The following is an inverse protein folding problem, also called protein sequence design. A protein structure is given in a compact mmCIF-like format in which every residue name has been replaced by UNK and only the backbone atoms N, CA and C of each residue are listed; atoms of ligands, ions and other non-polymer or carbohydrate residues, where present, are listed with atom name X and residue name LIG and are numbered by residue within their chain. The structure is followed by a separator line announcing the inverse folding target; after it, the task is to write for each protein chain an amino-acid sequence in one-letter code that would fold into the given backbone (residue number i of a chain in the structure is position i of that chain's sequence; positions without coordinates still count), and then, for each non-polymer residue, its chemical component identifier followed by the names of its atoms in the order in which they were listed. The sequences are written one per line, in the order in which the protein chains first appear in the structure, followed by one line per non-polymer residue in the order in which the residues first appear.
data_IF_660291577858
#
_entry.id   IF_660291577858
#
_cell.length_a   1.000
_cell.length_b   1.000
_cell.length_c   1.000
_cell.angle_alpha   90.00
_cell.angle_beta   90.00
_cell.angle_gamma   90.00
#
_symmetry.space_group_name_H-M   'P 1'
#
loop_
_entity.id
_entity.type
_entity.pdbx_description
1 polymer ?
#
# COMPACT_ATOMS: atom_id res chain seq x y z
N UNK A 1 -0.02 48.24 0.80
CA UNK A 1 1.58 48.35 -0.08
C UNK A 1 2.23 47.18 0.48
N UNK A 2 2.18 47.54 1.85
CA UNK A 2 3.13 45.94 2.47
C UNK A 2 2.78 44.49 1.88
N UNK A 3 1.53 44.07 2.38
CA UNK A 3 0.06 43.15 1.77
C UNK A 3 0.63 42.69 0.02
N UNK A 4 0.82 43.57 -0.25
CA UNK A 4 0.34 43.58 -1.80
C UNK A 4 1.72 42.95 -2.77
N UNK A 5 3.01 43.89 -2.04
CA UNK A 5 3.86 43.36 -2.26
C UNK A 5 4.95 42.02 -1.78
N UNK A 6 4.12 41.94 -0.34
CA UNK A 6 4.19 40.07 0.13
C UNK A 6 3.62 39.49 -1.27
N UNK A 7 2.30 39.61 -1.50
CA UNK A 7 1.78 38.89 -2.16
C UNK A 7 2.31 38.41 -3.77
N UNK A 8 2.49 39.82 -4.82
CA UNK A 8 3.33 40.05 -5.50
C UNK A 8 4.77 39.10 -5.41
N UNK A 9 5.46 39.07 -4.54
CA UNK A 9 6.67 38.30 -4.39
C UNK A 9 6.34 36.78 -3.98
N UNK A 10 5.15 36.56 -3.67
CA UNK A 10 4.75 34.93 -3.16
C UNK A 10 4.53 34.44 -4.59
N UNK A 11 3.67 35.20 -5.57
CA UNK A 11 3.39 35.02 -6.65
C UNK A 11 4.66 34.83 -7.85
N UNK A 12 5.05 36.04 -7.66
CA UNK A 12 6.75 35.34 -8.47
C UNK A 12 7.42 34.56 -8.50
N UNK A 13 7.67 34.31 -6.79
CA UNK A 13 8.71 33.14 -7.01
C UNK A 13 7.88 31.36 -6.76
N UNK A 14 6.48 31.42 -6.84
CA UNK A 14 5.78 30.66 -7.45
C UNK A 14 6.02 30.56 -9.05
N UNK A 15 5.66 31.26 -9.68
CA UNK A 15 5.55 31.44 -11.20
C UNK A 15 6.92 31.27 -11.72
N UNK A 16 8.27 31.90 -11.29
CA UNK A 16 9.58 30.95 -11.59
C UNK A 16 9.51 29.89 -11.09
N UNK A 17 9.47 28.86 -10.17
CA UNK A 17 9.28 27.50 -9.82
C UNK A 17 8.50 26.96 -10.37
N UNK A 18 7.22 27.35 -11.39
CA UNK A 18 6.36 26.82 -12.41
C UNK A 18 7.04 27.00 -13.52
N UNK A 19 7.72 27.76 -14.43
CA UNK A 19 8.13 28.03 -15.56
C UNK A 19 9.57 27.08 -15.40
N UNK A 20 10.22 27.17 -14.19
CA UNK A 20 11.81 25.93 -14.18
C UNK A 20 11.12 24.80 -14.32
N UNK A 21 10.47 24.49 -14.04
CA UNK A 21 9.54 23.34 -13.86
C UNK A 21 8.96 23.09 -15.23
N UNK A 22 8.40 23.74 -16.00
CA UNK A 22 7.87 23.28 -17.34
C UNK A 22 8.86 23.51 -18.50
N UNK A 23 10.36 23.92 -18.08
CA UNK A 23 11.24 24.35 -19.01
C UNK A 23 12.14 22.89 -18.94
N UNK A 24 12.05 22.11 -17.17
CA UNK A 24 12.76 21.17 -17.22
C UNK A 24 12.40 19.85 -16.70
N UNK A 25 10.92 19.86 -16.77
CA UNK A 25 10.02 18.16 -15.98
C UNK A 25 10.74 18.16 -14.50
N UNK A 26 11.42 18.87 -14.12
CA UNK A 26 12.26 18.81 -12.29
C UNK A 26 11.11 18.12 -11.83
N UNK A 27 9.87 18.39 -11.01
CA UNK A 27 9.20 18.05 -10.38
C UNK A 27 8.86 16.13 -10.75
N UNK A 28 8.49 16.07 -12.32
CA UNK A 28 8.20 14.91 -12.24
C UNK A 28 9.11 13.78 -12.35
N UNK A 29 10.21 14.38 -13.08
CA UNK A 29 11.87 13.23 -12.79
C UNK A 29 11.94 13.03 -11.28
N UNK A 30 11.74 14.26 -10.46
CA UNK A 30 12.39 13.70 -8.77
C UNK A 30 11.16 12.67 -8.76
N UNK A 31 9.78 12.67 -8.70
CA UNK A 31 8.78 11.85 -8.58
C UNK A 31 9.14 10.60 -8.80
N UNK A 32 9.87 10.10 -10.07
CA UNK A 32 10.12 9.07 -10.68
C UNK A 32 11.32 8.73 -9.77
N UNK A 33 12.42 9.16 -9.75
CA UNK A 33 13.35 9.16 -9.11
C UNK A 33 13.02 8.40 -7.56
N UNK A 34 12.10 9.17 -6.48
CA UNK A 34 12.08 8.60 -5.35
C UNK A 34 10.56 7.71 -5.61
N UNK A 35 10.15 7.20 -6.34
CA UNK A 35 9.32 5.74 -6.51
C UNK A 35 10.44 4.74 -6.88
N UNK A 36 11.26 5.39 -7.82
CA UNK A 36 11.73 3.79 -8.35
C UNK A 36 12.99 3.50 -6.96
N UNK A 37 13.58 4.61 -6.79
CA UNK A 37 14.44 4.53 -4.83
C UNK A 37 13.19 3.88 -3.98
N UNK A 38 11.78 3.57 -3.90
CA UNK A 38 11.16 2.91 -3.15
C UNK A 38 10.98 1.46 -4.22
N UNK A 39 10.65 1.61 -5.04
CA UNK A 39 10.14 -0.07 -5.75
C UNK A 39 12.10 -0.75 -5.96
N UNK A 40 13.15 -0.27 -5.82
CA UNK A 40 14.51 -0.69 -5.61
C UNK A 40 14.51 -1.14 -4.42
N UNK A 41 14.24 -0.64 -3.16
CA UNK A 41 14.05 -1.37 -1.68
C UNK A 41 13.11 -2.47 -1.57
N UNK A 42 11.88 -2.46 -1.76
CA UNK A 42 10.68 -3.41 -1.84
C UNK A 42 10.64 -4.32 -2.97
N UNK A 43 10.73 -4.28 -4.22
CA UNK A 43 10.57 -5.19 -4.93
C UNK A 43 12.40 -6.12 -5.33
N UNK A 44 12.20 -7.63 -4.88
CA UNK A 44 13.42 -8.13 -5.55
C UNK A 44 13.29 -8.26 -7.01
N UNK A 45 14.10 -8.10 -8.10
CA UNK A 45 14.49 -8.83 -9.35
C UNK A 45 13.99 -9.94 -9.69
N UNK A 46 14.31 -11.10 -8.73
CA UNK A 46 14.80 -12.59 -8.52
C UNK A 46 13.00 -13.11 -8.05
N UNK A 47 12.72 -13.90 -8.41
CA UNK A 47 11.48 -15.02 -7.86
C UNK A 47 12.02 -15.93 -6.46
N UNK A 48 12.13 -14.78 -4.91
CA UNK A 48 12.45 -15.97 -4.06
C UNK A 48 11.65 -16.82 -3.73
N UNK A 49 12.65 -18.04 -3.29
CA UNK A 49 12.01 -19.76 -2.97
C UNK A 49 10.99 -19.05 -2.02
N UNK A 50 9.87 -20.05 -1.76
CA UNK A 50 8.74 -19.79 -0.87
C UNK A 50 9.55 -19.83 0.80
N UNK A 51 9.07 -18.00 1.38
CA UNK A 51 9.37 -18.28 2.74
C UNK A 51 7.82 -18.67 3.33
N UNK A 52 8.17 -20.06 3.84
CA UNK A 52 7.24 -20.87 4.66
C UNK A 52 6.61 -20.04 5.63
N UNK A 53 5.47 -19.10 5.64
CA UNK A 53 4.94 -18.48 6.71
C UNK A 53 5.18 -17.18 7.14
N UNK A 54 5.29 -16.47 6.19
CA UNK A 54 4.88 -14.42 6.12
C UNK A 54 3.72 -14.61 6.73
N UNK A 55 2.24 -15.37 6.61
CA UNK A 55 1.13 -15.21 7.41
C UNK A 55 0.84 -16.03 8.80
N UNK A 56 1.18 -15.47 9.26
CA UNK A 56 0.94 -16.90 10.45
C UNK A 56 -0.78 -17.49 11.19
N UNK A 57 -0.74 -18.34 11.67
CA UNK A 57 -2.05 -19.05 11.81
C UNK A 57 -2.66 -18.42 11.96
N UNK A 58 -2.50 -17.59 13.58
CA UNK A 58 -3.26 -17.23 14.14
C UNK A 58 -4.42 -15.52 13.59
N UNK A 59 -3.47 -15.08 12.27
CA UNK A 59 -4.00 -13.86 11.63
C UNK A 59 -5.25 -14.42 10.84
N UNK A 60 -5.23 -15.94 10.22
CA UNK A 60 -6.62 -16.19 10.00
C UNK A 60 -7.33 -16.85 10.99
N UNK A 61 -6.92 -17.35 11.92
CA UNK A 61 -8.40 -18.13 13.38
C UNK A 61 -8.56 -16.81 13.82
N UNK A 62 -8.18 -15.24 13.24
CA UNK A 62 -9.08 -14.14 14.21
C UNK A 62 -9.99 -13.95 12.81
N UNK A 63 -9.71 -14.02 11.34
CA UNK A 63 -10.81 -13.47 10.41
C UNK A 63 -11.86 -14.84 10.78
N UNK A 64 -11.61 -15.78 10.98
CA UNK A 64 -12.65 -17.03 10.76
C UNK A 64 -13.74 -16.73 12.19
N UNK A 65 -12.79 -16.27 13.13
CA UNK A 65 -13.63 -15.68 14.02
C UNK A 65 -14.71 -14.85 14.33
N UNK A 66 -14.38 -13.88 13.60
CA UNK A 66 -14.95 -12.43 13.29
C UNK A 66 -16.07 -12.64 12.32
N UNK A 67 -16.09 -12.92 11.60
CA UNK A 67 -17.30 -14.08 10.09
C UNK A 67 -17.84 -14.96 10.78
N UNK A 68 -17.53 -15.68 11.88
CA UNK A 68 -18.75 -16.80 12.23
C UNK A 68 -18.26 -18.01 11.46
N UNK A 69 -17.05 -18.34 11.11
CA UNK A 69 -16.37 -19.08 9.88
C UNK A 69 -16.18 -20.52 11.15
N UNK A 70 -15.81 -21.71 10.66
CA UNK A 70 -15.67 -22.71 11.11
C UNK A 70 -14.28 -22.49 10.55
N UNK A 71 -13.19 -22.85 11.88
CA UNK A 71 -11.82 -22.57 11.17
C UNK A 71 -11.78 -24.55 11.81
N UNK A 72 -10.59 -25.10 10.91
CA UNK A 72 -10.33 -26.18 10.65
C UNK A 72 -8.27 -26.20 11.01
N UNK A 73 -7.85 -26.56 12.60
CA UNK A 73 -6.46 -26.65 12.49
C UNK A 73 -5.96 -27.10 11.50
N UNK A 74 -4.56 -26.39 10.38
CA UNK A 74 -3.99 -26.90 9.49
C UNK A 74 -4.59 -27.21 8.47
N UNK A 75 -6.18 -27.14 8.20
CA UNK A 75 -6.40 -26.53 6.81
C UNK A 75 -5.29 -25.15 5.80
N UNK A 76 -5.44 -26.21 4.86
CA UNK A 76 -4.73 -25.13 3.51
C UNK A 76 -5.81 -24.38 2.54
N UNK A 77 -7.13 -25.37 2.55
CA UNK A 77 -7.88 -24.59 2.10
C UNK A 77 -8.73 -23.41 2.96
N UNK A 78 -9.06 -22.48 2.03
CA UNK A 78 -9.48 -20.69 2.50
C UNK A 78 -10.54 -20.36 1.70
N UNK A 79 -11.54 -19.54 2.22
CA UNK A 79 -12.67 -18.70 1.18
C UNK A 79 -11.31 -17.73 0.27
N UNK A 80 -12.09 -17.69 -1.03
CA UNK A 80 -11.56 -16.82 -1.51
C UNK A 80 -11.28 -15.30 -1.37
N UNK A 81 -12.30 -14.99 -0.67
CA UNK A 81 -12.52 -13.64 -0.10
C UNK A 81 -11.21 -13.32 0.80
N UNK A 82 -10.88 -13.89 1.45
CA UNK A 82 -9.15 -13.96 2.38
C UNK A 82 -8.11 -13.16 1.88
N UNK A 83 -8.20 -13.75 0.20
CA UNK A 83 -7.33 -12.83 -0.68
C UNK A 83 -7.67 -11.54 -0.80
N UNK A 84 -9.15 -11.51 -0.93
CA UNK A 84 -9.37 -9.83 -1.09
C UNK A 84 -9.09 -9.17 0.17
N UNK A 85 -9.32 -9.84 1.60
CA UNK A 85 -9.12 -9.01 2.59
C UNK A 85 -7.54 -8.57 2.77
N UNK A 86 -6.36 -9.52 2.75
CA UNK A 86 -4.85 -9.56 2.62
C UNK A 86 -4.74 -8.52 1.60
N UNK A 87 -4.81 -8.54 0.28
CA UNK A 87 -4.74 -7.41 -0.63
C UNK A 87 -5.34 -5.71 0.08
N UNK A 88 -6.49 -6.07 0.92
CA UNK A 88 -7.27 -4.74 1.19
C UNK A 88 -6.32 -3.88 2.78
N UNK A 89 -6.09 -5.10 3.94
CA UNK A 89 -5.46 -4.89 5.07
C UNK A 89 -4.03 -5.25 5.25
N UNK A 90 -3.63 -5.26 4.01
CA UNK A 90 -1.95 -5.89 4.07
C UNK A 90 -1.39 -4.97 2.60
N UNK A 91 -1.66 -5.53 1.84
CA UNK A 91 -0.93 -4.86 0.33
C UNK A 91 -1.51 -3.69 0.18
N UNK A 92 -2.49 -3.32 0.39
CA UNK A 92 -2.80 -1.54 -0.17
C UNK A 92 -2.30 -0.91 0.82
N UNK A 93 -1.69 -0.99 1.81
CA UNK A 93 -0.65 -0.50 2.81
C UNK A 93 0.43 -0.31 2.79
N UNK A 94 1.32 -0.90 1.97
CA UNK A 94 2.61 -0.53 1.26
C UNK A 94 2.68 0.57 0.98
N UNK A 95 4.22 1.30 0.79
CA UNK A 95 4.58 3.03 -0.10
C UNK A 95 3.31 2.56 -1.55
N UNK A 96 3.94 3.37 -2.01
CA UNK A 96 3.16 3.90 -3.11
C UNK A 96 3.88 2.99 -4.20
N UNK A 97 2.98 2.36 -5.34
CA UNK A 97 3.43 1.93 -6.12
C UNK A 97 3.83 0.50 -5.97
N UNK A 98 4.36 0.10 -5.08
CA UNK A 98 4.44 -1.25 -4.54
C UNK A 98 3.73 -2.25 -4.98
N UNK A 99 2.41 -2.58 -4.51
CA UNK A 99 1.24 -3.10 -4.97
C UNK A 99 1.25 -3.32 -6.62
N UNK A 100 1.26 -2.04 -7.20
CA UNK A 100 1.13 -2.19 -8.93
C UNK A 100 2.29 -2.51 -9.44
N UNK A 101 3.68 -2.51 -8.82
CA UNK A 101 4.53 -3.28 -9.32
C UNK A 101 4.57 -4.89 -9.00
N UNK A 102 4.09 -5.10 -7.74
CA UNK A 102 3.63 -6.56 -7.36
C UNK A 102 2.78 -6.81 -8.52
N UNK A 103 1.60 -6.41 -8.85
CA UNK A 103 0.42 -6.91 -10.02
C UNK A 103 1.52 -7.49 -11.11
N UNK A 104 2.02 -6.20 -11.68
CA UNK A 104 2.83 -5.91 -12.96
C UNK A 104 3.68 -7.33 -12.80
N UNK A 105 4.33 -8.01 -11.80
CA UNK A 105 5.22 -8.64 -12.04
C UNK A 105 5.20 -10.13 -11.41
N UNK A 106 3.67 -10.32 -11.30
CA UNK A 106 3.10 -11.41 -10.97
C UNK A 106 1.67 -11.08 -11.26
N UNK A 107 1.35 -11.14 -13.01
CA UNK A 107 -0.02 -11.06 -13.64
C UNK A 107 -0.48 -12.43 -13.27
N UNK A 108 -1.55 -11.92 -13.70
CA UNK A 108 -3.24 -12.89 -13.51
C UNK A 108 -2.61 -13.81 -14.75
N UNK A 109 -2.82 -15.20 -14.67
CA UNK A 109 -2.87 -16.00 -15.69
C UNK A 109 -4.34 -16.49 -16.81
N UNK A 110 -4.32 -16.95 -17.64
CA UNK A 110 -5.49 -17.03 -18.11
C UNK A 110 -6.78 -17.58 -17.56
N UNK A 111 -6.74 -18.26 -16.31
CA UNK A 111 -7.60 -18.65 -15.48
C UNK A 111 -7.75 -17.91 -14.04
N UNK A 112 -7.60 -16.08 -14.51
CA UNK A 112 -7.57 -15.42 -13.25
C UNK A 112 -6.77 -15.45 -12.45
N UNK A 113 -6.03 -16.74 -12.29
CA UNK A 113 -5.34 -17.07 -11.14
C UNK A 113 -3.15 -16.17 -10.90
N UNK A 114 -3.11 -16.28 -9.92
CA UNK A 114 -1.36 -15.80 -10.04
C UNK A 114 -0.28 -17.29 -9.60
N UNK A 115 0.20 -17.08 -10.80
CA UNK A 115 1.48 -18.37 -10.77
C UNK A 115 1.92 -18.35 -8.80
N UNK A 116 2.82 -17.23 -9.17
CA UNK A 116 3.26 -16.74 -7.21
C UNK A 116 2.41 -15.96 -6.37
N UNK A 117 3.39 -16.10 -5.26
CA UNK A 117 2.51 -15.21 -4.45
C UNK A 117 3.09 -13.80 -3.75
N UNK A 118 2.65 -12.92 -3.92
CA UNK A 118 3.36 -11.16 -3.93
C UNK A 118 4.36 -10.96 -2.83
N UNK A 119 4.69 -11.82 -2.07
CA UNK A 119 5.37 -11.94 -1.05
C UNK A 119 6.75 -12.39 -1.49
N UNK A 120 6.88 -13.81 -2.35
CA UNK A 120 7.77 -14.29 -2.78
C UNK A 120 8.58 -12.88 -3.84
N UNK A 121 8.27 -12.02 -4.34
CA UNK A 121 8.64 -10.54 -4.67
C UNK A 121 8.92 -9.37 -4.31
N UNK A 122 9.03 -9.43 -2.73
CA UNK A 122 9.47 -8.79 -1.90
C UNK A 122 11.20 -8.91 -1.53
N UNK A 123 12.05 -7.87 -1.11
CA UNK A 123 13.14 -8.02 -0.61
C UNK A 123 12.85 -8.65 1.25
N UNK A 124 14.16 -9.24 1.31
CA UNK A 124 13.93 -9.69 3.22
C UNK A 124 13.84 -8.43 3.90
N UNK A 125 14.87 -7.30 3.53
CA UNK A 125 15.03 -6.08 4.28
C UNK A 125 14.05 -5.52 4.47
N UNK A 126 13.32 -4.59 3.99
CA UNK A 126 12.57 -3.92 4.04
C UNK A 126 11.12 -4.53 3.48
N UNK A 127 11.49 -5.29 2.35
CA UNK A 127 9.48 -5.82 2.33
C UNK A 127 9.08 -6.40 2.66
N UNK A 128 9.30 -7.57 2.96
CA UNK A 128 9.58 -8.55 4.13
C UNK A 128 8.92 -7.93 5.67
N UNK A 129 9.82 -7.10 5.79
CA UNK A 129 9.93 -6.53 7.25
C UNK A 129 8.69 -5.56 7.40
N UNK A 130 8.48 -4.82 6.45
CA UNK A 130 7.46 -4.24 6.65
C UNK A 130 6.19 -5.03 6.57
N UNK A 131 6.35 -6.06 5.00
CA UNK A 131 5.23 -7.09 5.68
C UNK A 131 4.54 -7.83 6.70
N UNK A 132 5.26 -7.93 7.69
CA UNK A 132 5.37 -8.66 8.75
C UNK A 132 4.38 -7.96 9.53
N UNK A 133 5.03 -6.71 9.63
CA UNK A 133 5.22 -5.60 11.04
C UNK A 133 3.46 -5.22 10.49
N UNK A 134 3.43 -5.02 9.38
CA UNK A 134 1.73 -5.02 9.11
C UNK A 134 0.69 -5.96 9.29
N UNK A 135 1.03 -7.44 8.93
CA UNK A 135 0.50 -8.76 9.86
C UNK A 135 0.01 -8.38 11.09
N UNK A 136 1.12 -8.24 11.69
CA UNK A 136 1.30 -8.24 13.05
C UNK A 136 0.00 -7.24 13.47
N UNK A 137 0.03 -6.20 13.25
CA UNK A 137 -0.51 -4.99 13.82
C UNK A 137 -1.90 -5.46 13.47
N UNK A 138 -2.17 -5.75 12.18
CA UNK A 138 -3.91 -6.05 11.70
C UNK A 138 -3.98 -7.27 12.55
N UNK A 139 -3.12 -8.51 12.73
CA UNK A 139 -3.51 -9.09 13.60
C UNK A 139 -3.92 -8.84 14.70
N UNK A 140 -3.18 -8.30 15.65
CA UNK A 140 -3.34 -7.55 16.69
C UNK A 140 -4.91 -6.67 17.56
N UNK A 141 -5.43 -6.11 16.03
CA UNK A 141 -6.48 -5.65 16.07
C UNK A 141 -7.61 -6.33 15.49
N UNK A 142 -7.40 -7.25 14.81
CA UNK A 142 -8.61 -8.69 14.41
C UNK A 142 -8.73 -9.35 16.05
N UNK A 143 -7.28 -9.43 16.92
CA UNK A 143 -7.60 -10.35 18.26
C UNK A 143 -7.69 -9.48 19.37
N UNK A 144 -8.06 -7.98 19.33
CA UNK A 144 -8.96 -7.10 20.25
C UNK A 144 -10.33 -6.66 19.75
N UNK A 145 -10.83 -6.73 18.80
CA UNK A 145 -12.20 -6.64 18.34
C UNK A 145 -13.52 -7.88 18.51
N UNK A 146 -14.09 -7.55 18.84
CA UNK A 146 -15.30 -8.23 18.96
C UNK A 146 -16.14 -8.84 18.34
N UNK A 147 -16.18 -7.48 17.14
CA UNK A 147 -17.26 -7.85 15.71
C UNK A 147 -16.33 -6.81 14.68
N UNK A 148 -16.76 -7.71 13.48
CA UNK A 148 -16.07 -7.01 12.30
C UNK A 148 -16.12 -5.51 12.29
N UNK A 149 -17.38 -5.05 12.85
CA UNK A 149 -17.59 -3.55 13.07
C UNK A 149 -16.17 -2.70 13.60
N UNK A 150 -16.08 -3.16 14.74
CA UNK A 150 -15.16 -2.72 15.44
C UNK A 150 -13.89 -2.70 15.05
N UNK A 151 -13.57 -4.05 14.23
CA UNK A 151 -11.85 -3.99 13.77
C UNK A 151 -12.36 -2.67 12.44
N UNK A 152 -12.95 -2.78 11.56
CA UNK A 152 -13.18 -2.03 10.33
C UNK A 152 -12.91 -0.37 11.34
N UNK A 153 -13.40 -0.15 12.15
CA UNK A 153 -13.65 1.26 12.98
C UNK A 153 -11.91 1.51 13.60
N UNK A 154 -11.16 0.18 14.54
CA UNK A 154 -10.30 0.12 15.35
C UNK A 154 -8.88 0.56 13.76
N UNK A 155 -9.23 -0.47 12.92
CA UNK A 155 -8.14 -0.51 11.23
C UNK A 155 -8.28 1.00 11.16
N UNK A 156 -9.64 1.53 10.61
CA UNK A 156 -9.25 3.11 9.98
C UNK A 156 -8.80 4.03 11.00
N UNK A 157 -8.93 3.82 12.35
CA UNK A 157 -8.38 4.82 13.14
C UNK A 157 -6.70 4.84 13.10
N UNK A 158 -6.41 3.71 13.15
CA UNK A 158 -4.76 3.16 13.61
C UNK A 158 -4.18 3.38 11.71
N UNK A 159 -4.63 3.48 10.59
CA UNK A 159 -3.93 3.23 9.21
C UNK A 159 -4.35 4.59 8.53
N UNK A 160 -5.53 5.09 9.24
CA UNK A 160 -6.05 6.54 8.01
C UNK A 160 -6.91 5.78 7.04
N UNK A 161 -6.36 6.07 5.53
CA UNK A 161 -6.78 6.33 4.39
C UNK A 161 -5.25 5.36 4.02
N UNK A 162 -5.76 4.20 3.15
CA UNK A 162 -4.56 2.78 2.32
C UNK A 162 -3.22 4.24 1.73
N UNK A 163 -2.47 4.06 1.43
CA UNK A 163 -1.40 4.67 0.73
C UNK A 163 -1.57 4.96 -0.73
N UNK A 164 -2.48 3.71 -1.10
CA UNK A 164 -2.99 4.35 -2.65
C UNK A 164 -3.91 4.78 -2.92
N UNK A 165 -4.41 5.64 -1.58
CA UNK A 165 -5.72 6.54 -1.82
C UNK A 165 -4.99 7.97 -1.57
N UNK A 166 -4.03 7.85 -1.16
CA UNK A 166 -3.34 9.37 -0.85
C UNK A 166 -2.54 9.86 -1.66
N UNK A 167 -3.69 10.43 -2.48
CA UNK A 167 -3.35 11.25 -3.98
C UNK A 167 -2.45 12.01 -3.27
N UNK A 168 -1.43 12.80 -4.19
CA UNK A 168 -0.60 14.08 -3.76
C UNK A 168 -1.81 14.95 -3.16
N UNK A 169 -1.88 15.14 -2.02
CA UNK A 169 -2.26 16.49 -2.51
C UNK A 169 -2.18 17.53 -3.32
N UNK A 170 -2.84 17.96 -3.60
CA UNK A 170 -2.88 18.91 -4.81
C UNK A 170 -2.36 19.01 -6.27
N UNK A 171 -3.19 18.73 -7.30
CA UNK A 171 -3.66 18.73 -8.39
C UNK A 171 -5.21 19.25 -8.55
N UNK A 172 -5.88 20.22 -7.97
CA UNK A 172 -7.23 20.06 -8.38
C UNK A 172 -7.70 21.10 -8.22
N UNK A 173 -6.97 22.54 -8.18
CA UNK A 173 -7.56 23.66 -8.58
C UNK A 173 -6.71 24.51 -9.21
N UNK A 174 -7.48 24.62 -10.60
CA UNK A 174 -7.63 25.46 -11.65
C UNK A 174 -7.82 24.33 -13.12
N UNK A 175 -8.98 23.85 -13.15
CA UNK A 175 -9.84 24.00 -14.58
C UNK A 175 -10.93 23.52 -14.24
N UNK A 176 -12.28 24.68 -13.94
CA UNK A 176 -13.12 25.26 -14.25
C UNK A 176 -13.03 26.57 -14.28
N UNK A 177 -13.01 26.33 -16.30
CA UNK A 177 -13.95 27.15 -17.01
C UNK A 177 -13.30 26.94 -18.17
#
# INVERSE_FOLDING_TARGET
AAVCDLLMRGLAQVGIIALVDEATGYQAQREKDELNRILSAYINEELRPWVKRVFPEEFFKQIYRLHGWAYTPGSISRPQVIGTMINKWIYEYLPEGVLEALREKNPRNETGRRNHKHHQFLTQEEGIRHLEGQIAVVTSLLRVSDTKEEFDRLFSKNFGRPYQDQLPLEANSLHKD
#
